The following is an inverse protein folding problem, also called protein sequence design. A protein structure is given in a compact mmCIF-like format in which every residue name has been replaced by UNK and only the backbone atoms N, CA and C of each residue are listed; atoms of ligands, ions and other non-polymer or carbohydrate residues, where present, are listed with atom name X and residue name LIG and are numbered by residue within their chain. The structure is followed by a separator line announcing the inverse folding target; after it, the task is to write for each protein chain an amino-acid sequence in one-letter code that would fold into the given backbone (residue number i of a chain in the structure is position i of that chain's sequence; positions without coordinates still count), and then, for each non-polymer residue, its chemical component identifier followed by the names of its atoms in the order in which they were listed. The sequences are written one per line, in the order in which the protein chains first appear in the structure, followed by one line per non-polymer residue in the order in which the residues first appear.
data_IF_612515458447
#
_entry.id   IF_612515458447
#
_cell.length_a   1.000
_cell.length_b   1.000
_cell.length_c   1.000
_cell.angle_alpha   90.00
_cell.angle_beta   90.00
_cell.angle_gamma   90.00
#
_symmetry.space_group_name_H-M   'P 1'
#
loop_
_entity.id
_entity.type
_entity.pdbx_description
1 polymer ?
#
# COMPACT_ATOMS: atom_id res chain seq x y z
N UNK A 1 29.60 -51.71 -21.49
CA UNK A 1 28.24 -51.18 -21.43
C UNK A 1 27.86 -51.06 -23.09
N UNK A 2 26.46 -51.54 -23.80
CA UNK A 2 26.35 -51.15 -24.62
C UNK A 2 25.74 -50.49 -25.27
N UNK A 3 26.24 -49.78 -26.56
CA UNK A 3 25.69 -47.96 -26.78
C UNK A 3 24.15 -47.42 -26.46
N UNK A 4 23.15 -48.67 -26.28
CA UNK A 4 22.16 -47.52 -26.48
C UNK A 4 21.88 -47.19 -24.90
N UNK A 5 22.57 -47.62 -23.98
CA UNK A 5 22.56 -47.57 -22.58
C UNK A 5 23.46 -46.27 -22.28
N UNK A 6 24.47 -46.11 -23.09
CA UNK A 6 25.10 -45.28 -22.99
C UNK A 6 24.50 -43.94 -23.58
N UNK A 7 24.03 -43.64 -24.68
CA UNK A 7 23.38 -42.81 -24.94
C UNK A 7 22.05 -42.58 -23.98
N UNK A 8 21.24 -43.29 -23.55
CA UNK A 8 20.16 -42.79 -22.55
C UNK A 8 21.02 -42.46 -21.39
N UNK A 9 21.89 -42.75 -20.89
CA UNK A 9 22.89 -42.08 -19.66
C UNK A 9 23.09 -40.77 -19.81
N UNK A 10 23.45 -40.48 -20.91
CA UNK A 10 24.12 -39.48 -21.57
C UNK A 10 22.65 -38.15 -21.96
N UNK A 11 21.19 -38.68 -22.18
CA UNK A 11 20.12 -37.85 -22.35
C UNK A 11 19.55 -37.57 -20.91
N UNK A 12 20.07 -38.58 -19.83
CA UNK A 12 19.26 -38.23 -18.58
C UNK A 12 20.33 -37.42 -17.55
N UNK A 13 21.76 -37.27 -17.83
CA UNK A 13 22.28 -36.93 -18.15
C UNK A 13 22.80 -35.08 -18.03
N UNK A 14 22.24 -34.92 -19.11
CA UNK A 14 21.62 -33.29 -20.42
C UNK A 14 20.38 -33.21 -19.10
N UNK A 15 19.36 -33.53 -19.62
CA UNK A 15 17.68 -33.71 -18.34
C UNK A 15 18.13 -33.24 -17.31
N UNK A 16 18.88 -33.83 -16.32
CA UNK A 16 19.70 -33.14 -14.88
C UNK A 16 19.76 -32.31 -15.08
N UNK A 17 20.87 -31.45 -15.96
CA UNK A 17 22.13 -30.31 -16.03
C UNK A 17 20.92 -29.24 -16.13
N UNK A 18 19.97 -29.28 -17.04
CA UNK A 18 19.07 -27.60 -17.56
C UNK A 18 18.22 -27.04 -16.56
N UNK A 19 18.13 -27.86 -15.25
CA UNK A 19 17.91 -26.65 -14.00
C UNK A 19 18.43 -25.86 -13.57
N UNK A 20 19.94 -26.14 -13.87
CA UNK A 20 21.28 -25.30 -12.94
C UNK A 20 21.65 -23.91 -14.15
N UNK A 21 20.93 -23.64 -15.05
CA UNK A 21 20.60 -22.77 -15.69
C UNK A 21 18.98 -21.51 -15.95
N UNK A 22 18.46 -21.92 -14.33
CA UNK A 22 17.29 -21.46 -14.37
C UNK A 22 18.30 -20.65 -12.99
N UNK A 23 18.70 -19.63 -13.29
CA UNK A 23 18.90 -17.90 -11.83
C UNK A 23 17.62 -18.19 -11.62
N UNK A 24 17.19 -18.53 -10.52
CA UNK A 24 15.71 -17.69 -9.55
C UNK A 24 16.11 -16.57 -9.91
N UNK A 25 15.02 -15.65 -10.65
CA UNK A 25 14.61 -14.19 -10.87
C UNK A 25 14.06 -13.95 -9.36
N UNK A 26 15.21 -13.58 -8.87
CA UNK A 26 15.05 -12.19 -7.86
C UNK A 26 14.49 -11.35 -8.53
N UNK A 27 13.93 -10.85 -7.97
CA UNK A 27 13.17 -9.35 -8.60
C UNK A 27 14.02 -8.10 -8.78
N UNK A 28 15.45 -8.02 -8.69
CA UNK A 28 16.00 -7.02 -8.70
C UNK A 28 16.02 -5.87 -9.71
N UNK A 29 16.24 -4.86 -9.04
CA UNK A 29 16.08 -2.96 -10.53
C UNK A 29 14.79 -2.57 -9.52
N UNK A 30 14.32 -2.62 -9.14
CA UNK A 30 13.18 -2.13 -8.38
C UNK A 30 13.09 -1.86 -6.61
N UNK A 31 13.07 -0.86 -6.52
CA UNK A 31 13.29 -0.21 -5.24
C UNK A 31 11.70 0.13 -4.76
N UNK A 32 11.31 -0.70 -4.17
CA UNK A 32 9.90 -0.89 -3.61
C UNK A 32 10.14 -0.21 -2.66
N UNK A 33 11.07 0.57 -1.67
CA UNK A 33 10.80 1.53 -0.51
C UNK A 33 9.41 2.00 -0.20
N UNK A 34 8.50 1.61 0.42
CA UNK A 34 7.33 2.26 0.57
C UNK A 34 7.28 2.51 2.50
N UNK A 35 6.82 3.93 2.32
CA UNK A 35 6.22 4.00 3.59
C UNK A 35 5.18 5.37 4.03
N UNK A 36 4.47 4.86 4.92
CA UNK A 36 2.87 5.73 5.45
C UNK A 36 3.03 6.31 6.90
N UNK A 37 2.60 7.42 6.87
CA UNK A 37 2.73 8.10 7.99
C UNK A 37 1.74 7.72 8.61
N UNK A 38 1.52 6.61 9.64
CA UNK A 38 0.59 5.71 10.30
C UNK A 38 0.42 6.45 11.54
N UNK A 39 -0.18 7.69 11.70
CA UNK A 39 0.00 8.40 12.82
C UNK A 39 -0.20 10.26 12.52
N UNK A 40 -0.73 10.28 11.40
CA UNK A 40 -1.39 11.45 11.46
C UNK A 40 -1.86 12.54 12.03
N UNK A 41 -1.79 13.18 12.42
CA UNK A 41 -2.24 14.11 13.87
C UNK A 41 -2.34 13.80 15.36
N UNK A 42 -2.81 14.44 16.28
CA UNK A 42 -2.75 14.34 17.16
C UNK A 42 -4.04 15.33 17.93
N UNK A 43 -4.01 15.09 19.32
CA UNK A 43 -5.03 16.39 20.37
C UNK A 43 -3.62 17.25 20.51
N UNK A 44 -3.96 18.65 20.30
CA UNK A 44 -3.83 19.73 21.45
C UNK A 44 -4.52 20.50 21.76
N UNK A 45 -4.25 20.69 22.82
CA UNK A 45 -5.40 21.17 23.55
C UNK A 45 -4.47 23.19 24.03
N UNK A 46 -5.04 24.14 24.42
CA UNK A 46 -4.63 25.61 25.09
C UNK A 46 -5.59 25.67 25.46
N UNK A 47 -5.45 26.91 26.89
CA UNK A 47 -6.59 27.83 27.10
C UNK A 47 -8.21 26.72 27.27
N UNK A 48 -9.18 27.44 26.87
CA UNK A 48 -10.67 26.39 26.50
C UNK A 48 -11.02 25.67 25.23
N UNK A 49 -9.73 25.19 24.79
CA UNK A 49 -9.41 25.08 23.11
C UNK A 49 -8.88 23.60 23.05
N UNK A 50 -9.60 22.64 22.67
CA UNK A 50 -9.01 21.19 22.15
C UNK A 50 -8.84 21.03 20.61
N UNK A 51 -7.96 20.89 20.22
CA UNK A 51 -8.23 20.59 18.95
C UNK A 51 -7.70 19.10 18.66
N UNK A 52 -8.54 18.54 17.57
CA UNK A 52 -8.18 16.91 17.33
C UNK A 52 -7.61 17.26 15.50
N UNK A 53 -6.19 16.92 15.35
CA UNK A 53 -6.07 16.70 14.15
C UNK A 53 -6.11 15.67 13.39
N UNK A 54 -5.75 15.59 12.20
CA UNK A 54 -5.14 14.29 11.40
C UNK A 54 -4.36 14.75 10.58
N UNK A 55 -3.31 14.39 9.81
CA UNK A 55 -2.05 14.75 8.79
C UNK A 55 -2.07 13.24 8.05
N UNK A 56 -1.52 14.06 6.71
CA UNK A 56 -0.99 12.80 5.65
C UNK A 56 -1.87 11.56 5.20
N UNK A 57 -3.22 12.53 5.01
CA UNK A 57 -4.51 11.24 4.45
C UNK A 57 -4.31 11.64 3.39
N UNK A 58 -3.92 11.27 2.15
CA UNK A 58 -4.13 11.72 0.93
C UNK A 58 -5.49 11.47 -0.03
N UNK A 59 -5.98 11.10 0.87
CA UNK A 59 -7.40 10.10 0.50
C UNK A 59 -8.46 11.08 0.88
N UNK A 60 -8.79 11.93 1.98
CA UNK A 60 -9.23 12.88 2.68
C UNK A 60 -10.09 13.93 1.27
N UNK A 61 -11.45 13.42 1.83
CA UNK A 61 -12.27 14.46 1.03
C UNK A 61 -13.51 13.80 0.68
N UNK A 62 -14.05 14.63 -0.94
CA UNK A 62 -15.06 14.09 -1.36
C UNK A 62 -13.67 13.52 -3.18
N UNK A 63 -13.86 12.05 -3.40
CA UNK A 63 -13.76 11.57 -4.24
C UNK A 63 -15.07 10.96 -4.69
N UNK A 64 -15.43 11.66 -6.55
CA UNK A 64 -16.79 11.37 -7.03
C UNK A 64 -16.49 10.42 -8.23
N UNK A 65 -17.22 9.41 -8.40
CA UNK A 65 -17.16 8.20 -10.03
C UNK A 65 -18.81 9.07 -10.20
N UNK A 66 -18.93 8.13 -11.64
CA UNK A 66 -20.16 8.73 -11.78
C UNK A 66 -21.73 8.12 -11.22
N UNK A 67 -21.38 7.22 -10.81
CA UNK A 67 -23.17 7.33 -9.79
C UNK A 67 -22.72 7.36 -8.27
N UNK A 68 -21.11 7.31 -7.81
CA UNK A 68 -20.75 7.46 -6.42
C UNK A 68 -20.15 8.68 -6.29
N UNK A 69 -20.52 9.11 -4.51
CA UNK A 69 -19.67 9.84 -4.43
C UNK A 69 -19.21 8.88 -2.89
N UNK A 70 -17.86 8.87 -2.58
CA UNK A 70 -17.07 8.20 -1.36
C UNK A 70 -16.21 9.08 -0.73
N UNK A 71 -16.82 9.92 0.22
CA UNK A 71 -16.18 10.50 1.06
C UNK A 71 -15.08 9.77 2.14
N UNK A 72 -13.65 10.23 1.54
CA UNK A 72 -12.53 9.57 2.12
C UNK A 72 -11.63 10.53 3.17
N UNK A 73 -11.06 9.76 4.30
CA UNK A 73 -10.51 10.68 5.60
C UNK A 73 -10.79 10.68 6.56
N UNK A 74 -10.72 10.28 7.73
CA UNK A 74 -10.90 10.28 9.37
C UNK A 74 -12.37 10.89 9.55
N UNK A 75 -12.45 12.48 9.10
CA UNK A 75 -13.48 13.19 9.76
C UNK A 75 -14.23 13.22 8.99
N UNK A 76 -14.66 12.33 7.61
CA UNK A 76 -15.76 12.78 6.58
C UNK A 76 -17.00 12.35 7.38
N UNK A 77 -16.80 11.29 8.16
CA UNK A 77 -18.24 10.41 8.92
C UNK A 77 -18.38 11.51 9.99
N UNK A 78 -18.05 12.54 10.16
CA UNK A 78 -18.65 13.01 11.61
C UNK A 78 -19.37 14.64 11.22
N UNK A 79 -18.91 14.81 9.61
CA UNK A 79 -19.50 16.13 9.29
C UNK A 79 -20.79 15.86 8.79
N UNK A 80 -21.81 16.99 9.39
CA UNK A 80 -23.39 17.22 8.46
C UNK A 80 -23.28 17.12 6.88
N UNK A 81 -24.35 16.85 6.52
CA UNK A 81 -24.10 16.97 4.71
C UNK A 81 -24.27 18.76 4.76
N UNK A 82 -24.42 19.87 5.43
CA UNK A 82 -24.46 20.70 5.54
C UNK A 82 -23.45 21.77 5.26
N UNK A 83 -21.98 21.56 5.80
CA UNK A 83 -20.61 22.26 6.67
C UNK A 83 -19.30 21.19 5.61
N UNK A 84 -18.93 21.86 4.56
CA UNK A 84 -17.74 21.77 3.68
C UNK A 84 -16.65 21.93 5.26
N UNK A 85 -15.94 20.96 5.64
CA UNK A 85 -14.99 21.44 6.42
C UNK A 85 -14.09 21.48 5.96
N UNK A 86 -13.12 23.08 5.53
CA UNK A 86 -11.81 23.04 4.70
C UNK A 86 -10.69 23.59 5.44
N UNK A 87 -11.04 23.36 7.13
CA UNK A 87 -10.04 22.95 8.16
C UNK A 87 -10.47 22.63 9.28
N UNK A 88 -9.46 22.24 10.36
CA UNK A 88 -9.58 21.55 11.75
C UNK A 88 -10.40 21.71 12.40
N UNK A 89 -11.11 20.82 12.59
CA UNK A 89 -12.86 21.06 13.16
C UNK A 89 -11.80 21.33 15.30
N UNK A 90 -12.39 22.95 15.23
CA UNK A 90 -12.61 23.33 16.66
C UNK A 90 -14.05 23.18 17.68
N UNK A 91 -13.91 21.98 18.32
CA UNK A 91 -15.04 22.44 19.18
C UNK A 91 -14.70 23.25 20.78
N UNK A 92 -15.64 23.90 20.64
CA UNK A 92 -15.66 24.48 22.00
C UNK A 92 -16.86 24.08 23.38
N UNK A 93 -16.06 23.90 24.75
CA UNK A 93 -17.01 23.17 25.71
C UNK A 93 -17.51 24.68 25.92
#
# INVERSE_FOLDING_TARGET
MNAPKILGLLFLVTLLLLPAAVLAQEGGGYDLTWSTVDGGGGLSSGNAYTLHSSIGQPDAGNLYGDLYTLAGGFWNGATPPRYQLFLPLVLRQ
#
